data_IF_360847376414
#
_entry.id   IF_360847376414
#
_cell.length_a   1.000
_cell.length_b   1.000
_cell.length_c   1.000
_cell.angle_alpha   90.00
_cell.angle_beta   90.00
_cell.angle_gamma   90.00
#
_symmetry.space_group_name_H-M   'P 1'
#
loop_
_entity.id
_entity.type
_entity.pdbx_description
1 polymer ?
#
# COMPACT_ATOMS: atom_id res chain seq x y z
N UNK A 1 -4.04 -62.66 17.27
CA UNK A 1 -5.20 -62.56 16.51
C UNK A 1 -5.57 -61.77 15.61
N UNK A 2 -5.36 -62.07 14.33
CA UNK A 2 -6.21 -61.73 13.17
C UNK A 2 -5.98 -60.45 12.79
N UNK A 3 -5.41 -59.94 12.01
CA UNK A 3 -6.11 -59.64 9.83
C UNK A 3 -7.32 -59.74 10.03
N UNK A 4 -7.79 -58.43 9.14
CA UNK A 4 -7.43 -58.06 7.62
C UNK A 4 -8.36 -56.81 7.40
N UNK A 5 -7.39 -55.87 6.32
CA UNK A 5 -7.67 -55.62 4.78
C UNK A 5 -8.82 -55.38 4.43
N UNK A 6 -9.05 -54.11 4.32
CA UNK A 6 -9.53 -54.34 2.77
C UNK A 6 -10.08 -52.59 2.32
N UNK A 7 -9.46 -51.81 1.40
CA UNK A 7 -9.72 -51.86 -0.11
C UNK A 7 -10.85 -50.94 -0.94
N UNK A 8 -10.12 -50.07 -2.05
CA UNK A 8 -10.55 -50.11 -2.70
C UNK A 8 -11.45 -48.42 -3.14
N UNK A 9 -10.92 -47.44 -4.14
CA UNK A 9 -10.18 -47.31 -5.18
C UNK A 9 -10.28 -46.51 -5.78
N UNK A 10 -9.24 -45.38 -6.39
CA UNK A 10 -8.95 -44.72 -8.01
C UNK A 10 -8.15 -43.49 -7.61
N UNK A 11 -6.96 -43.56 -8.49
CA UNK A 11 -6.27 -43.79 -9.65
C UNK A 11 -6.24 -42.66 -9.97
N UNK A 12 -4.65 -42.09 -10.79
CA UNK A 12 -4.07 -42.30 -11.73
C UNK A 12 -2.85 -42.33 -11.47
N UNK A 13 -2.38 -43.20 -12.34
CA UNK A 13 -0.81 -43.06 -13.01
C UNK A 13 -0.11 -42.10 -13.49
N UNK A 14 1.08 -41.80 -13.02
CA UNK A 14 2.50 -41.78 -13.47
C UNK A 14 2.41 -41.89 -15.09
N UNK A 15 3.89 -41.08 -15.36
CA UNK A 15 5.29 -41.64 -15.90
C UNK A 15 5.88 -40.25 -15.43
N UNK A 16 7.40 -41.06 -15.17
CA UNK A 16 9.15 -40.01 -15.14
C UNK A 16 9.05 -41.06 -16.35
N UNK A 17 10.36 -40.58 -16.99
CA UNK A 17 10.91 -41.17 -18.08
C UNK A 17 12.05 -40.07 -18.77
N UNK A 18 13.35 -40.43 -17.94
CA UNK A 18 14.65 -40.55 -18.35
C UNK A 18 15.00 -39.73 -19.74
N UNK A 19 16.23 -39.09 -19.70
CA UNK A 19 17.39 -39.02 -20.19
C UNK A 19 18.03 -38.59 -21.56
N UNK A 20 18.88 -37.98 -21.56
CA UNK A 20 19.65 -37.61 -22.76
C UNK A 20 20.13 -36.93 -23.86
N UNK A 21 20.87 -36.15 -24.08
CA UNK A 21 22.14 -36.52 -25.57
C UNK A 21 21.06 -34.84 -26.69
N UNK A 22 21.92 -33.77 -26.65
CA UNK A 22 23.10 -33.14 -28.33
C UNK A 22 22.19 -31.81 -28.31
N UNK A 23 23.14 -31.03 -27.97
CA UNK A 23 23.36 -29.45 -28.96
C UNK A 23 22.80 -28.34 -28.27
N UNK A 24 23.62 -27.19 -28.49
CA UNK A 24 24.98 -26.74 -28.79
C UNK A 24 25.32 -25.58 -28.14
N UNK A 25 26.21 -25.32 -27.45
CA UNK A 25 27.03 -23.75 -27.16
C UNK A 25 27.31 -23.33 -28.46
N UNK A 26 26.88 -21.87 -28.70
CA UNK A 26 28.25 -20.82 -29.36
C UNK A 26 28.21 -19.75 -28.67
N UNK A 27 29.09 -19.49 -28.98
CA UNK A 27 30.00 -18.54 -28.20
C UNK A 27 30.62 -17.16 -28.60
N UNK A 28 30.36 -16.41 -28.18
CA UNK A 28 31.15 -14.96 -29.01
C UNK A 28 30.49 -13.92 -29.16
N UNK A 29 30.63 -12.18 -29.08
CA UNK A 29 31.82 -11.84 -28.64
C UNK A 29 31.07 -10.47 -28.55
N UNK A 30 32.35 -9.79 -27.74
CA UNK A 30 32.55 -8.32 -27.43
C UNK A 30 32.63 -7.19 -28.23
N UNK A 31 32.61 -5.69 -27.95
CA UNK A 31 31.75 -4.16 -28.44
C UNK A 31 32.39 -3.75 -29.01
N UNK A 32 31.94 -2.22 -29.04
CA UNK A 32 32.47 -0.65 -28.99
C UNK A 32 31.91 -0.65 -30.81
N UNK A 33 32.13 0.93 -31.35
CA UNK A 33 31.48 2.10 -31.01
C UNK A 33 31.19 3.01 -32.11
N UNK A 34 30.54 4.18 -31.85
CA UNK A 34 30.72 5.30 -32.38
C UNK A 34 29.64 6.69 -32.30
N UNK A 35 29.56 7.10 -31.53
CA UNK A 35 30.16 8.15 -31.75
C UNK A 35 29.40 9.73 -33.17
N UNK A 36 29.42 11.01 -32.08
CA UNK A 36 28.90 12.04 -32.78
C UNK A 36 27.26 12.89 -32.11
N UNK A 37 27.69 14.03 -32.14
CA UNK A 37 28.47 15.20 -31.88
C UNK A 37 27.58 16.42 -31.04
N UNK A 38 28.87 17.00 -30.21
CA UNK A 38 28.68 18.38 -30.17
C UNK A 38 27.91 19.53 -29.74
N UNK A 39 27.54 20.10 -28.65
CA UNK A 39 27.41 21.61 -28.75
C UNK A 39 28.12 22.45 -27.27
N UNK A 40 29.25 23.69 -27.63
CA UNK A 40 30.15 24.40 -27.01
C UNK A 40 28.87 25.48 -26.57
N UNK A 41 29.26 26.02 -25.51
CA UNK A 41 29.24 27.32 -24.84
C UNK A 41 30.05 27.71 -23.62
N UNK A 42 30.68 28.51 -23.15
CA UNK A 42 30.68 29.57 -22.83
C UNK A 42 32.15 29.11 -21.81
N UNK A 43 33.20 29.84 -22.12
CA UNK A 43 34.41 30.36 -20.84
C UNK A 43 34.40 32.14 -20.94
N UNK A 44 34.63 32.55 -19.29
CA UNK A 44 35.22 33.61 -18.98
C UNK A 44 35.87 33.48 -17.74
N UNK A 45 37.28 33.60 -17.79
CA UNK A 45 38.45 34.69 -18.17
C UNK A 45 38.31 35.85 -16.86
N UNK A 46 39.16 35.55 -15.63
CA UNK A 46 39.64 36.74 -14.83
C UNK A 46 41.02 36.40 -14.59
N UNK A 47 42.41 36.68 -15.38
CA UNK A 47 43.36 37.62 -14.90
C UNK A 47 44.02 37.22 -13.46
N UNK A 48 45.38 36.69 -13.76
CA UNK A 48 46.78 36.70 -12.94
C UNK A 48 46.65 38.06 -12.21
N UNK A 49 47.84 37.98 -10.98
CA UNK A 49 48.03 38.50 -10.11
C UNK A 49 49.55 37.80 -9.38
N UNK A 50 50.68 38.04 -9.88
CA UNK A 50 51.77 37.71 -9.69
C UNK A 50 52.22 38.77 -8.00
N UNK A 51 52.13 38.02 -7.13
CA UNK A 51 53.62 38.85 -6.37
C UNK A 51 53.63 37.69 -5.24
N UNK A 52 55.54 37.61 -5.01
CA UNK A 52 55.92 36.54 -4.06
C UNK A 52 56.03 36.82 -2.77
N UNK A 53 56.54 35.51 -2.14
CA UNK A 53 57.58 35.51 -0.97
C UNK A 53 56.51 35.95 0.58
N UNK A 54 56.50 34.57 1.09
CA UNK A 54 57.30 34.00 2.40
C UNK A 54 56.96 32.19 2.95
N UNK A 55 58.11 31.96 3.29
CA UNK A 55 57.82 30.53 3.25
C UNK A 55 57.43 30.21 4.79
N UNK A 56 56.56 29.07 4.77
CA UNK A 56 56.20 28.38 5.81
C UNK A 56 56.50 26.73 5.75
N UNK A 57 56.59 26.53 6.61
CA UNK A 57 56.76 24.84 6.30
C UNK A 57 55.74 24.55 7.57
N UNK A 58 54.69 23.98 7.02
CA UNK A 58 53.47 23.34 7.13
C UNK A 58 53.61 22.05 6.54
N UNK A 59 53.21 20.56 7.12
CA UNK A 59 52.60 19.35 6.32
C UNK A 59 51.29 19.32 6.39
N UNK A 60 51.00 19.69 5.19
CA UNK A 60 49.30 19.95 4.88
C UNK A 60 48.71 19.14 5.12
N UNK A 61 48.14 18.42 6.15
CA UNK A 61 46.99 17.12 6.13
C UNK A 61 46.26 17.53 5.02
N UNK A 62 46.37 16.37 4.45
CA UNK A 62 45.37 16.14 3.48
C UNK A 62 43.63 15.64 4.08
N UNK A 63 42.93 16.21 4.07
CA UNK A 63 41.73 16.43 4.89
C UNK A 63 40.83 16.24 3.84
N UNK A 64 40.98 15.75 2.21
CA UNK A 64 40.12 15.58 0.96
C UNK A 64 40.48 14.21 0.42
N UNK A 65 40.47 13.33 1.04
CA UNK A 65 39.79 12.58 0.64
C UNK A 65 38.92 11.01 1.89
N UNK A 66 37.86 10.48 0.93
CA UNK A 66 36.65 9.61 1.85
C UNK A 66 37.50 8.25 1.67
N UNK A 67 38.36 7.95 3.07
CA UNK A 67 39.04 7.06 2.91
C UNK A 67 38.16 5.82 2.68
N UNK A 68 38.18 5.31 2.15
CA UNK A 68 37.43 3.96 1.12
C UNK A 68 38.42 2.90 2.32
N UNK A 69 37.75 2.79 3.57
CA UNK A 69 37.67 1.86 4.90
C UNK A 69 38.98 1.09 4.68
N UNK A 70 40.30 1.11 4.61
CA UNK A 70 41.15 0.39 4.49
C UNK A 70 40.83 -0.24 6.27
N UNK A 71 40.50 -1.44 6.38
CA UNK A 71 40.82 -1.80 7.50
C UNK A 71 41.83 -2.15 7.85
N UNK A 72 42.36 -1.64 8.89
CA UNK A 72 43.98 -1.74 9.72
C UNK A 72 43.67 -3.08 10.24
N UNK A 73 44.68 -3.55 10.25
CA UNK A 73 44.74 -5.26 11.56
C UNK A 73 44.56 -4.66 12.79
N UNK A 74 43.83 -5.27 13.96
CA UNK A 74 43.78 -4.98 15.46
C UNK A 74 45.10 -4.67 15.81
N UNK A 75 46.23 -5.08 15.75
CA UNK A 75 48.10 -4.75 15.87
C UNK A 75 48.35 -3.90 14.88
N UNK A 76 48.11 -3.14 14.46
CA UNK A 76 48.26 -2.12 13.12
C UNK A 76 48.77 -0.75 14.77
N UNK A 77 50.27 -0.83 14.57
CA UNK A 77 51.23 0.11 15.52
C UNK A 77 50.22 2.02 14.85
N UNK A 78 50.58 2.61 15.90
CA UNK A 78 50.61 4.32 15.36
C UNK A 78 51.72 4.56 14.93
N UNK A 79 51.44 5.14 13.32
CA UNK A 79 52.60 5.28 12.62
C UNK A 79 53.76 6.66 13.02
N UNK A 80 54.92 6.24 13.12
CA UNK A 80 55.75 7.37 13.67
C UNK A 80 56.10 6.98 15.19
N UNK A 81 55.38 5.81 15.59
CA UNK A 81 55.90 5.12 17.11
C UNK A 81 57.12 4.52 17.25
N UNK A 82 57.75 4.30 17.79
CA UNK A 82 59.08 3.64 18.19
C UNK A 82 59.21 2.90 19.37
N UNK A 83 59.29 1.54 19.37
CA UNK A 83 58.93 0.83 20.33
C UNK A 83 60.30 -0.28 20.24
N UNK A 84 60.45 -0.56 21.60
CA UNK A 84 61.69 -1.67 22.10
C UNK A 84 61.71 -2.83 21.93
N UNK A 85 62.13 -3.58 20.76
CA UNK A 85 61.86 -5.17 21.06
C UNK A 85 62.14 -5.99 21.91
N UNK A 86 63.74 -5.18 22.53
CA UNK A 86 64.35 -6.40 23.29
C UNK A 86 65.24 -4.90 23.63
N UNK A 87 66.59 -5.65 25.08
CA UNK A 87 66.88 -4.57 25.55
C UNK A 87 68.33 -3.93 24.63
N UNK A 88 68.79 -4.34 23.58
CA UNK A 88 69.41 -4.02 22.57
C UNK A 88 69.12 -3.47 21.05
N UNK A 89 67.32 -3.45 20.88
CA UNK A 89 66.78 -3.34 19.69
C UNK A 89 65.46 -2.39 19.59
N UNK A 90 65.51 -1.80 18.74
CA UNK A 90 64.11 -0.80 18.41
C UNK A 90 63.58 -1.21 16.88
N UNK A 91 62.49 -0.84 17.28
CA UNK A 91 61.33 -0.93 15.53
C UNK A 91 60.64 0.63 15.56
N UNK A 92 60.58 0.73 14.26
CA UNK A 92 59.71 2.01 14.35
C UNK A 92 58.68 1.50 13.82
N UNK A 93 57.43 2.10 13.73
CA UNK A 93 56.01 1.96 13.28
C UNK A 93 56.16 2.92 11.82
N UNK A 94 56.16 1.98 10.50
CA UNK A 94 56.09 2.70 9.49
C UNK A 94 54.50 2.03 8.78
N UNK A 95 54.03 3.26 7.72
CA UNK A 95 53.18 2.57 6.57
C UNK A 95 53.17 1.63 6.17
N UNK A 96 53.05 0.64 6.05
CA UNK A 96 52.49 -0.77 5.02
C UNK A 96 52.26 -0.57 3.79
N UNK A 97 51.54 0.99 3.23
CA UNK A 97 51.81 1.25 2.00
C UNK A 97 49.87 1.18 1.35
N UNK A 98 49.62 1.07 2.51
CA UNK A 98 48.22 0.82 2.86
C UNK A 98 47.29 2.04 3.28
N UNK A 99 48.08 2.29 4.37
CA UNK A 99 47.64 3.19 5.39
C UNK A 99 47.63 2.94 6.94
N UNK A 100 48.37 1.48 7.00
CA UNK A 100 48.03 0.72 8.12
C UNK A 100 49.50 0.35 8.62
N UNK A 101 49.62 0.67 9.92
CA UNK A 101 50.82 0.67 10.82
C UNK A 101 51.54 -0.51 11.11
N UNK A 102 53.24 -0.79 10.68
CA UNK A 102 53.14 -2.18 10.76
C UNK A 102 55.20 -1.97 11.50
N UNK A 103 55.27 -2.35 12.33
CA UNK A 103 56.77 -2.54 12.75
C UNK A 103 57.92 -3.03 11.86
N UNK A 104 58.66 -2.24 12.05
CA UNK A 104 60.15 -1.90 10.80
C UNK A 104 60.66 -3.24 11.36
N UNK A 105 61.69 -3.67 10.32
CA UNK A 105 62.60 -4.78 11.18
C UNK A 105 63.62 -4.35 12.16
N UNK A 106 63.95 -4.75 13.32
CA UNK A 106 64.54 -3.90 14.74
C UNK A 106 65.61 -3.39 14.48
N UNK A 107 66.03 -2.17 14.50
CA UNK A 107 67.53 -1.85 14.52
C UNK A 107 68.08 -1.87 15.82
N UNK A 108 69.29 -2.41 15.77
CA UNK A 108 70.28 -2.73 16.65
C UNK A 108 70.56 -1.57 17.59
N UNK A 109 70.58 -1.33 19.00
CA UNK A 109 71.91 0.05 18.68
C UNK A 109 73.25 -0.29 19.22
N UNK A 110 73.72 0.45 19.46
CA UNK A 110 75.52 0.69 19.55
C UNK A 110 75.92 -0.24 21.00
N UNK A 111 76.95 -0.94 20.69
CA UNK A 111 77.51 -1.47 21.17
C UNK A 111 77.77 -1.09 22.90
N UNK A 112 77.33 0.07 23.66
CA UNK A 112 76.85 0.35 24.48
C UNK A 112 75.79 1.40 24.96
N UNK A 113 74.57 0.62 24.39
CA UNK A 113 73.21 1.58 24.40
C UNK A 113 72.68 0.63 24.60
N UNK A 114 71.42 0.50 25.13
CA UNK A 114 70.51 -0.16 25.62
C UNK A 114 68.98 0.59 25.14
N UNK A 115 68.21 0.17 24.42
CA UNK A 115 66.68 0.32 24.53
C UNK A 115 65.29 0.57 25.68
N UNK A 116 65.55 2.00 26.27
CA UNK A 116 64.06 2.07 26.49
C UNK A 116 63.48 3.38 26.46
N UNK A 117 62.16 3.12 26.92
CA UNK A 117 61.52 4.38 26.12
C UNK A 117 61.84 4.46 24.61
N UNK A 118 61.37 3.51 23.83
CA UNK A 118 61.67 3.74 22.43
C UNK A 118 62.53 4.71 22.06
N UNK A 119 64.06 4.10 22.48
CA UNK A 119 65.18 5.36 22.09
C UNK A 119 66.60 4.35 22.52
N UNK A 120 67.40 4.57 22.13
CA UNK A 120 68.71 3.37 22.18
C UNK A 120 69.86 4.85 23.22
N UNK A 121 69.77 4.57 24.51
CA UNK A 121 70.40 5.30 25.58
C UNK A 121 71.28 4.36 25.92
N UNK A 122 72.32 5.33 26.39
CA UNK A 122 73.80 4.93 26.79
C UNK A 122 73.33 3.73 27.99
N UNK A 123 73.94 2.91 27.82
CA UNK A 123 73.92 1.14 29.11
C UNK A 123 74.88 2.14 30.52
N UNK A 124 74.43 2.49 31.37
CA UNK A 124 74.82 2.50 32.85
C UNK A 124 75.42 1.34 33.00
N UNK A 125 75.03 0.10 33.01
CA UNK A 125 74.95 -1.04 33.76
C UNK A 125 73.85 -1.35 35.14
N UNK A 126 73.34 0.05 35.05
CA UNK A 126 72.09 0.07 36.53
C UNK A 126 71.05 -0.66 35.64
N UNK A 127 70.01 -1.01 36.82
CA UNK A 127 68.58 -0.67 36.64
C UNK A 127 68.46 0.74 36.54
N UNK A 128 67.64 1.11 35.46
CA UNK A 128 66.88 2.48 35.32
C UNK A 128 65.43 1.94 35.48
N UNK A 129 64.75 2.31 36.13
CA UNK A 129 63.05 2.39 36.05
C UNK A 129 62.63 3.29 36.79
N UNK A 130 62.07 4.19 35.57
CA UNK A 130 61.80 5.54 36.03
C UNK A 130 60.39 5.77 36.49
N UNK A 131 59.73 4.85 36.51
CA UNK A 131 57.98 4.82 36.95
C UNK A 131 57.79 4.25 38.23
N UNK A 132 58.71 2.96 38.25
CA UNK A 132 58.86 2.04 39.36
C UNK A 132 57.96 1.13 39.20
N UNK A 133 57.54 0.66 37.85
CA UNK A 133 56.91 -0.62 37.91
C UNK A 133 57.53 -2.08 38.20
N UNK A 134 59.20 -1.94 37.76
CA UNK A 134 59.92 -2.90 38.47
C UNK A 134 60.75 -3.19 36.90
N UNK A 135 60.02 -2.91 36.10
CA UNK A 135 61.02 -3.12 34.41
C UNK A 135 61.35 -1.96 34.07
N UNK A 136 62.47 -2.59 32.86
CA UNK A 136 63.14 -1.04 32.43
C UNK A 136 64.90 -1.83 32.05
N UNK A 137 65.46 -0.60 31.75
CA UNK A 137 66.85 -0.79 31.54
C UNK A 137 67.58 -1.47 32.35
N UNK A 138 68.47 -3.10 32.06
CA UNK A 138 68.93 -3.77 32.99
C UNK A 138 68.18 -3.98 34.04
N UNK A 139 67.18 -3.71 34.58
CA UNK A 139 66.11 -4.67 35.54
C UNK A 139 66.36 -5.74 35.22
N UNK A 140 65.79 -6.16 36.34
CA UNK A 140 65.94 -7.99 36.59
C UNK A 140 64.47 -8.81 35.95
N UNK A 141 63.11 -7.46 36.22
CA UNK A 141 62.21 -8.24 35.56
C UNK A 141 61.88 -8.67 34.26
N UNK A 142 62.93 -7.57 33.68
CA UNK A 142 62.81 -7.56 32.10
C UNK A 142 63.28 -6.09 31.51
N UNK A 143 63.46 -5.57 29.92
CA UNK A 143 63.62 -4.28 29.39
C UNK A 143 61.85 -3.65 29.12
N UNK A 144 61.64 -2.91 29.51
CA UNK A 144 60.53 -1.75 29.58
C UNK A 144 60.27 -1.39 27.93
N UNK A 145 59.32 -1.04 27.23
CA UNK A 145 59.33 -0.60 26.16
C UNK A 145 58.37 0.71 26.36
N UNK A 146 58.15 1.21 27.65
CA UNK A 146 57.93 2.58 28.09
C UNK A 146 57.86 3.06 29.16
N UNK A 147 59.62 3.02 29.80
CA UNK A 147 60.10 3.20 31.06
C UNK A 147 59.55 4.85 31.66
N UNK A 148 58.43 5.32 31.33
CA UNK A 148 57.92 6.52 31.92
C UNK A 148 56.23 6.27 32.25
N UNK A 149 56.10 4.99 32.07
CA UNK A 149 54.23 4.77 32.07
C UNK A 149 54.20 3.50 33.14
N UNK A 150 54.02 3.53 34.37
CA UNK A 150 53.82 2.27 34.87
C UNK A 150 52.70 0.91 34.43
N UNK A 151 52.13 1.58 33.87
CA UNK A 151 50.18 0.51 33.28
C UNK A 151 51.05 -0.05 31.60
N UNK A 152 52.24 0.30 30.85
CA UNK A 152 52.67 -0.44 29.88
C UNK A 152 54.06 -1.40 30.48
N UNK A 153 54.34 -2.56 30.41
CA UNK A 153 55.78 -3.16 30.38
C UNK A 153 55.20 -4.38 30.27
N UNK A 154 56.28 -5.31 30.39
CA UNK A 154 56.09 -7.09 29.89
C UNK A 154 54.59 -7.69 30.65
N UNK A 155 53.96 -8.09 29.86
CA UNK A 155 52.82 -8.75 30.51
C UNK A 155 51.48 -7.73 31.41
N UNK A 156 51.61 -6.32 31.15
CA UNK A 156 50.43 -5.92 31.78
C UNK A 156 49.02 -5.91 31.16
N UNK A 157 48.30 -5.38 31.29
CA UNK A 157 47.10 -5.49 30.62
C UNK A 157 46.41 -4.83 29.15
N UNK A 158 46.79 -5.53 28.28
CA UNK A 158 46.50 -4.31 26.80
C UNK A 158 45.02 -3.68 27.41
N UNK A 159 44.86 -2.51 26.39
CA UNK A 159 44.13 -1.43 26.95
C UNK A 159 43.75 -1.14 25.35
N UNK A 160 42.77 -1.07 25.23
CA UNK A 160 42.56 -0.77 23.59
C UNK A 160 42.64 0.93 23.24
N UNK A 161 43.80 0.58 23.21
CA UNK A 161 44.36 2.39 23.34
C UNK A 161 45.05 2.59 21.89
N UNK A 162 45.72 1.60 21.06
CA UNK A 162 46.64 1.57 19.94
C UNK A 162 47.78 1.59 20.29
N UNK A 163 48.60 1.54 21.31
CA UNK A 163 49.67 0.88 21.82
C UNK A 163 49.71 -0.72 22.49
N UNK A 164 51.01 -0.81 23.08
CA UNK A 164 51.62 -2.08 22.80
C UNK A 164 51.81 -2.16 24.48
N UNK A 165 50.91 -2.14 24.97
CA UNK A 165 50.90 -2.45 26.62
C UNK A 165 51.97 -3.63 27.37
N UNK A 166 51.36 -4.62 26.82
CA UNK A 166 52.01 -5.64 27.59
C UNK A 166 53.15 -5.99 26.92
N UNK A 167 53.81 -5.03 25.96
CA UNK A 167 55.53 -5.07 25.15
C UNK A 167 55.35 -6.77 24.18
N UNK A 168 54.67 -6.61 24.16
CA UNK A 168 54.82 -7.95 23.01
C UNK A 168 55.08 -7.97 21.71
N UNK A 169 55.11 -6.84 20.71
CA UNK A 169 54.92 -6.39 19.69
C UNK A 169 53.85 -6.19 19.03
N UNK A 170 52.60 -6.72 19.75
CA UNK A 170 51.34 -6.38 19.36
C UNK A 170 50.41 -5.13 19.74
N UNK A 171 49.29 -4.96 19.14
CA UNK A 171 48.98 -3.44 19.82
C UNK A 171 47.04 -3.82 19.65
N UNK A 172 46.84 -3.65 20.48
CA UNK A 172 45.53 -4.37 21.47
C UNK A 172 44.90 -5.72 20.69
N UNK A 173 45.63 -6.72 20.68
CA UNK A 173 45.25 -7.98 20.49
C UNK A 173 44.60 -8.45 21.23
N UNK A 174 44.24 -8.18 22.48
CA UNK A 174 43.00 -8.48 23.21
C UNK A 174 41.73 -8.14 23.04
N UNK A 175 41.94 -7.27 21.83
CA UNK A 175 40.88 -6.07 21.40
C UNK A 175 40.51 -7.12 19.77
N UNK A 176 39.91 -8.49 20.08
CA UNK A 176 40.35 -8.88 18.37
C UNK A 176 39.35 -8.38 17.10
N UNK A 177 38.15 -7.70 17.78
CA UNK A 177 36.90 -6.91 16.96
C UNK A 177 37.48 -5.76 16.57
N UNK A 178 38.39 -5.15 17.05
CA UNK A 178 39.30 -3.75 16.22
C UNK A 178 39.03 -3.89 14.81
N UNK A 179 39.20 -3.09 14.38
CA UNK A 179 39.37 -2.54 12.92
C UNK A 179 37.80 -3.76 12.08
N UNK A 180 37.14 -4.80 12.56
CA UNK A 180 36.41 -5.62 11.87
C UNK A 180 34.66 -4.43 11.70
N UNK A 181 33.94 -4.94 10.77
CA UNK A 181 33.00 -4.27 10.60
C UNK A 181 31.73 -4.86 11.10
N UNK A 182 31.13 -3.69 11.82
CA UNK A 182 30.11 -3.68 12.40
C UNK A 182 28.48 -3.19 11.73
N UNK A 183 27.60 -3.01 12.54
CA UNK A 183 26.34 -1.98 12.23
C UNK A 183 25.86 -1.79 13.58
N UNK A 184 24.89 -0.68 13.59
CA UNK A 184 23.90 0.12 14.80
C UNK A 184 22.69 -0.37 13.80
N UNK A 185 21.81 -0.38 15.07
CA UNK A 185 20.42 0.15 14.45
C UNK A 185 19.90 -1.50 13.59
N UNK A 186 18.32 -1.14 13.83
CA UNK A 186 17.95 -2.70 13.25
C UNK A 186 17.12 -2.01 11.97
N UNK A 187 16.34 -2.64 11.12
CA UNK A 187 15.76 -2.64 9.87
C UNK A 187 16.37 -1.56 8.94
N UNK A 188 15.55 0.21 8.90
CA UNK A 188 16.10 0.80 7.90
C UNK A 188 17.13 1.55 8.60
N UNK A 189 17.20 1.55 10.05
CA UNK A 189 18.29 1.92 10.40
C UNK A 189 19.39 1.40 11.08
N UNK A 190 19.55 0.64 10.14
CA UNK A 190 20.79 -0.49 10.77
C UNK A 190 21.86 0.65 9.52
N UNK A 191 22.80 1.16 10.48
CA UNK A 191 23.69 1.71 9.75
C UNK A 191 25.42 0.93 9.77
N UNK A 192 26.04 1.33 8.85
CA UNK A 192 27.06 0.20 8.40
C UNK A 192 28.74 1.09 9.10
N UNK A 193 29.47 0.26 10.12
CA UNK A 193 30.68 1.14 10.62
C UNK A 193 32.10 -0.22 11.20
N UNK A 194 32.57 0.36 11.94
CA UNK A 194 33.88 -0.49 12.30
C UNK A 194 33.84 -0.23 13.22
N UNK A 195 34.06 -1.68 14.31
CA UNK A 195 34.63 -1.39 15.66
C UNK A 195 36.23 -0.50 16.11
N UNK A 196 36.05 0.49 16.83
CA UNK A 196 37.24 1.20 17.21
C UNK A 196 36.85 1.00 18.40
N UNK A 197 38.06 1.76 19.08
CA UNK A 197 38.67 1.85 20.40
C UNK A 197 37.03 2.33 21.33
N UNK A 198 36.82 1.90 22.40
CA UNK A 198 36.14 2.78 23.07
C UNK A 198 37.23 4.33 24.10
N UNK A 199 36.48 5.23 24.47
CA UNK A 199 37.09 6.26 24.79
C UNK A 199 37.75 6.02 25.88
N UNK A 200 37.24 5.08 27.05
CA UNK A 200 38.00 4.71 28.07
C UNK A 200 39.00 3.20 27.95
N UNK A 201 38.95 2.97 26.86
CA UNK A 201 40.36 1.81 26.72
C UNK A 201 39.50 0.44 27.20
N UNK A 202 38.36 0.66 27.72
CA UNK A 202 37.71 -0.67 27.92
C UNK A 202 37.08 -2.16 27.24
N UNK A 203 37.37 -1.27 25.70
CA UNK A 203 36.96 -2.59 24.62
C UNK A 203 36.52 -1.97 23.33
N UNK A 204 35.93 -2.23 22.97
CA UNK A 204 35.56 -1.71 21.36
C UNK A 204 34.27 -1.19 21.11
N UNK A 205 33.67 -0.10 20.64
CA UNK A 205 32.44 0.19 20.32
C UNK A 205 32.33 0.02 18.73
N UNK A 206 30.90 -0.14 18.06
CA UNK A 206 30.78 0.72 16.72
C UNK A 206 30.95 1.89 16.55
N UNK A 207 31.83 1.94 15.30
CA UNK A 207 31.54 3.82 14.75
C UNK A 207 30.68 4.29 14.56
N UNK A 208 29.93 3.40 13.79
CA UNK A 208 27.78 3.43 13.59
C UNK A 208 27.71 3.98 14.39
N UNK A 209 26.25 4.91 14.16
CA UNK A 209 25.56 4.92 15.33
C UNK A 209 23.66 5.03 14.54
N UNK A 210 22.43 4.10 15.53
CA UNK A 210 21.70 4.34 14.37
C UNK A 210 21.55 5.29 13.76
N UNK A 211 20.61 4.87 12.74
CA UNK A 211 19.47 6.15 11.42
C UNK A 211 18.61 6.29 12.17
N UNK A 212 18.54 8.59 11.79
CA UNK A 212 17.34 8.84 12.05
C UNK A 212 16.21 7.87 11.72
N UNK A 213 14.92 7.54 12.68
CA UNK A 213 14.06 6.91 12.19
C UNK A 213 13.04 7.57 11.10
N UNK A 214 11.84 7.19 10.08
CA UNK A 214 11.35 7.94 9.14
C UNK A 214 9.70 7.15 10.01
N UNK A 215 8.70 7.44 9.80
CA UNK A 215 7.76 6.95 9.62
C UNK A 215 6.87 5.60 9.16
N UNK A 216 6.31 4.28 9.75
CA UNK A 216 6.56 3.11 9.02
C UNK A 216 5.64 3.23 7.98
N UNK A 217 5.69 2.38 7.15
CA UNK A 217 5.30 1.74 6.13
C UNK A 217 4.91 0.62 5.53
N UNK A 218 3.37 0.61 6.03
CA UNK A 218 2.29 -0.30 6.06
C UNK A 218 2.87 -1.42 5.14
N UNK A 219 3.25 -2.60 5.78
CA UNK A 219 3.01 -3.88 5.24
C UNK A 219 4.57 -4.41 4.26
N UNK A 220 5.86 -3.77 4.21
CA UNK A 220 7.27 -3.89 4.23
C UNK A 220 8.38 -4.92 5.30
N UNK A 221 7.20 -4.82 6.77
CA UNK A 221 8.27 -5.73 7.36
C UNK A 221 9.75 -4.97 7.90
N UNK A 222 9.96 -3.28 7.89
CA UNK A 222 10.97 -2.89 8.39
C UNK A 222 10.53 -2.12 9.09
N UNK A 223 11.42 -1.90 10.39
CA UNK A 223 10.97 -1.14 11.28
C UNK A 223 12.02 0.11 10.89
N UNK A 224 11.21 0.81 9.88
CA UNK A 224 11.35 2.74 9.61
C UNK A 224 11.83 3.20 10.83
N UNK A 225 10.80 3.24 12.06
CA UNK A 225 11.23 4.59 12.82
C UNK A 225 12.29 4.40 14.09
N UNK A 226 12.71 2.92 13.91
CA UNK A 226 13.53 2.77 15.03
C UNK A 226 12.81 2.50 16.19
N UNK A 227 11.97 1.82 16.75
CA UNK A 227 11.46 1.52 18.04
C UNK A 227 11.45 0.52 18.29
N UNK A 228 11.87 -0.67 17.52
CA UNK A 228 12.09 -1.86 17.58
C UNK A 228 10.70 -3.16 17.68
N UNK A 229 9.72 -2.35 16.29
CA UNK A 229 8.83 -2.93 16.16
C UNK A 229 8.71 -2.39 14.79
N UNK A 230 7.92 -3.90 13.90
CA UNK A 230 7.97 -3.62 12.33
C UNK A 230 6.66 -3.68 12.56
N UNK A 231 6.01 -2.35 11.23
CA UNK A 231 4.39 -2.31 10.95
C UNK A 231 3.57 -1.98 11.98
N UNK A 232 3.94 -1.45 12.96
CA UNK A 232 3.48 -0.35 14.07
C UNK A 232 2.59 0.27 13.80
N UNK A 233 1.05 0.73 14.15
CA UNK A 233 0.03 1.35 13.64
C UNK A 233 -0.87 0.38 12.57
N UNK A 234 0.02 -0.51 11.93
CA UNK A 234 -1.10 -1.15 10.98
C UNK A 234 -1.12 -2.32 11.39
N UNK A 235 -1.52 -2.42 12.55
CA UNK A 235 -1.93 -4.11 12.91
C UNK A 235 -2.90 -4.32 12.51
N UNK A 236 -4.17 -4.15 11.98
CA UNK A 236 -5.29 -4.35 11.47
C UNK A 236 -5.47 -4.47 10.08
N UNK A 237 -4.22 -4.13 9.69
CA UNK A 237 -3.82 -4.97 7.82
C UNK A 237 -4.56 -6.75 8.34
N UNK A 238 -5.24 -7.03 6.94
CA UNK A 238 -5.65 -8.90 7.32
C UNK A 238 -7.18 -8.67 7.82
N UNK A 239 -7.38 -7.72 8.70
CA UNK A 239 -8.18 -7.65 9.50
C UNK A 239 -9.98 -8.00 8.84
N UNK A 240 -11.39 -8.10 8.99
CA UNK A 240 -12.57 -8.36 8.15
C UNK A 240 -12.35 -5.99 8.53
N UNK A 241 -12.97 -5.76 7.44
CA UNK A 241 -14.17 -5.05 6.92
C UNK A 241 -14.96 -4.57 5.99
N UNK A 242 -16.01 -3.62 6.43
CA UNK A 242 -16.95 -3.34 5.88
C UNK A 242 -16.61 -1.96 5.03
N UNK A 243 -17.22 -1.61 3.85
CA UNK A 243 -17.31 -0.40 2.70
C UNK A 243 -18.85 -0.45 2.42
N UNK A 244 -19.17 0.93 2.48
CA UNK A 244 -21.07 0.72 2.14
C UNK A 244 -21.63 1.49 3.69
N UNK A 245 -22.48 1.31 3.05
CA UNK A 245 -24.26 2.00 4.17
C UNK A 245 -24.45 0.76 4.04
N UNK A 246 -25.57 0.62 4.95
CA UNK A 246 -26.99 -0.40 4.84
C UNK A 246 -26.91 -1.29 3.46
N UNK A 247 -27.64 -1.38 2.92
CA UNK A 247 -27.87 -2.68 1.97
C UNK A 247 -26.54 -2.84 1.16
N UNK A 248 -25.77 -2.06 1.13
CA UNK A 248 -24.79 -1.82 0.22
C UNK A 248 -23.36 -2.00 0.70
N UNK A 249 -23.59 -2.32 2.55
CA UNK A 249 -22.33 -2.73 3.27
C UNK A 249 -21.73 -3.82 2.53
N UNK A 250 -20.68 -4.00 1.72
CA UNK A 250 -19.79 -5.20 1.05
C UNK A 250 -18.60 -5.49 2.27
N UNK A 251 -18.46 -6.69 2.57
CA UNK A 251 -17.21 -7.16 3.20
C UNK A 251 -15.94 -7.34 2.30
N UNK A 252 -15.06 -7.10 3.11
CA UNK A 252 -13.52 -6.87 2.69
C UNK A 252 -12.48 -7.20 3.76
N UNK A 253 -10.94 -6.94 3.17
CA UNK A 253 -9.84 -6.67 4.02
C UNK A 253 -9.53 -5.73 4.24
N UNK A 254 -8.70 -5.31 5.97
CA UNK A 254 -7.86 -4.21 5.14
C UNK A 254 -6.55 -4.22 4.61
N UNK A 255 -6.16 -3.66 3.51
CA UNK A 255 -5.01 -3.57 2.93
C UNK A 255 -4.42 -2.46 2.94
N UNK A 256 -3.15 -2.07 2.52
CA UNK A 256 -2.10 -1.37 2.94
C UNK A 256 -2.63 -0.53 1.35
N UNK A 257 -2.45 1.04 1.09
CA UNK A 257 -2.91 1.80 0.11
C UNK A 257 -1.45 1.65 -1.39
N UNK A 258 -1.72 2.45 -1.66
CA UNK A 258 -0.40 2.32 -3.28
C UNK A 258 0.76 3.12 -1.97
N UNK A 259 0.54 3.86 -1.36
CA UNK A 259 1.70 4.72 -0.69
C UNK A 259 2.13 4.28 0.60
N UNK A 260 1.58 3.24 1.18
CA UNK A 260 1.97 2.29 2.56
C UNK A 260 1.84 3.50 3.72
N UNK A 261 1.46 4.36 3.08
CA UNK A 261 0.64 5.40 4.81
C UNK A 261 -0.23 5.23 5.44
N UNK A 262 -1.19 4.74 4.72
CA UNK A 262 -2.44 3.93 5.02
C UNK A 262 -2.81 2.85 4.67
N UNK A 263 -3.82 2.71 5.30
CA UNK A 263 -4.59 1.41 4.94
C UNK A 263 -5.99 1.79 4.34
N UNK A 264 -6.67 0.73 3.63
CA UNK A 264 -8.24 0.81 3.05
C UNK A 264 -8.93 -0.53 2.72
N UNK A 265 -10.50 -0.47 3.26
CA UNK A 265 -11.00 -1.61 3.13
C UNK A 265 -10.99 -2.09 1.55
N UNK A 266 -10.31 -3.20 0.93
CA UNK A 266 -10.46 -4.18 0.12
C UNK A 266 -11.27 -4.68 -0.12
N UNK A 267 -12.96 -4.69 -0.62
CA UNK A 267 -13.39 -5.90 -1.17
C UNK A 267 -13.60 -6.80 -2.18
N UNK A 268 -12.40 -6.50 -3.23
CA UNK A 268 -12.28 -7.98 -4.04
C UNK A 268 -12.93 -7.21 -5.43
N UNK A 269 -12.59 -6.15 -5.15
CA UNK A 269 -13.34 -5.18 -6.57
C UNK A 269 -14.90 -5.62 -6.59
N UNK A 270 -15.35 -6.29 -5.23
CA UNK A 270 -16.75 -6.05 -4.68
C UNK A 270 -17.30 -4.28 -4.61
N UNK A 271 -17.28 -3.26 -6.31
CA UNK A 271 -17.71 -2.63 -6.22
C UNK A 271 -19.43 -2.42 -5.09
N UNK A 272 -19.61 -1.44 -4.62
CA UNK A 272 -20.94 -0.99 -4.06
C UNK A 272 -22.31 -1.29 -5.12
N UNK A 273 -21.55 -1.04 -6.72
CA UNK A 273 -22.43 -1.32 -7.84
C UNK A 273 -22.83 -2.91 -7.80
N UNK A 274 -22.83 -3.88 -7.19
CA UNK A 274 -23.33 -4.90 -6.66
C UNK A 274 -25.03 -4.90 -6.34
N UNK A 275 -25.47 -3.38 -6.22
CA UNK A 275 -27.14 -3.22 -5.80
C UNK A 275 -28.12 -3.74 -6.80
N UNK A 276 -29.21 -4.45 -6.16
CA UNK A 276 -30.10 -4.23 -7.16
C UNK A 276 -31.00 -2.89 -7.80
N UNK A 277 -31.55 -2.85 -8.95
CA UNK A 277 -32.16 -1.85 -9.11
C UNK A 277 -33.11 -1.21 -7.91
N UNK A 278 -33.49 0.16 -7.44
CA UNK A 278 -33.51 0.86 -6.62
C UNK A 278 -35.18 0.17 -5.94
N UNK A 279 -35.86 0.83 -5.04
CA UNK A 279 -36.86 0.35 -4.22
C UNK A 279 -36.96 1.51 -3.48
N UNK A 280 -37.86 2.13 -3.81
CA UNK A 280 -38.31 3.61 -2.75
C UNK A 280 -38.78 3.29 -1.21
N UNK A 281 -37.75 2.84 -0.64
CA UNK A 281 -38.18 1.86 0.83
C UNK A 281 -37.38 2.71 1.97
N UNK A 282 -36.19 3.67 1.46
CA UNK A 282 -35.46 4.88 2.17
C UNK A 282 -34.08 4.62 2.47
N UNK A 283 -33.79 3.32 1.73
CA UNK A 283 -32.38 2.71 1.48
C UNK A 283 -31.83 2.72 0.21
N UNK A 284 -30.20 2.91 -0.20
CA UNK A 284 -29.88 3.24 -0.91
C UNK A 284 -29.75 1.50 -1.43
N UNK A 285 -30.27 1.18 -2.56
CA UNK A 285 -30.65 -0.17 -3.38
C UNK A 285 -29.60 -0.70 -3.97
N UNK A 286 -29.30 0.32 -5.11
CA UNK A 286 -28.53 0.36 -6.18
C UNK A 286 -27.19 0.69 -5.99
N UNK A 287 -26.54 1.27 -5.11
CA UNK A 287 -25.64 1.81 -4.31
C UNK A 287 -24.95 2.95 -5.07
N UNK A 288 -25.86 3.57 -5.75
CA UNK A 288 -24.86 5.20 -6.71
C UNK A 288 -24.79 6.17 -5.82
N UNK A 289 -24.90 6.02 -4.52
CA UNK A 289 -24.78 7.22 -3.49
C UNK A 289 -25.61 8.16 -3.14
N UNK A 290 -26.86 8.07 -3.89
CA UNK A 290 -28.37 8.45 -3.87
C UNK A 290 -28.83 7.65 -2.91
N UNK A 291 -30.39 8.09 -2.37
CA UNK A 291 -31.52 7.40 -2.23
C UNK A 291 -32.55 8.02 -3.05
N UNK A 292 -33.16 6.49 -3.30
CA UNK A 292 -34.51 6.45 -4.18
C UNK A 292 -34.48 7.73 -5.90
N UNK A 293 -33.38 7.72 -6.42
CA UNK A 293 -32.82 8.92 -7.18
C UNK A 293 -32.85 8.35 -8.51
N UNK A 294 -33.46 6.65 -8.84
CA UNK A 294 -33.89 6.29 -10.46
C UNK A 294 -35.05 5.87 -10.42
N UNK A 295 -35.47 7.04 -10.44
CA UNK A 295 -36.83 6.64 -11.36
C UNK A 295 -38.12 6.45 -9.92
N UNK A 296 -38.12 6.67 -9.02
CA UNK A 296 -39.62 6.97 -8.39
C UNK A 296 -40.60 7.91 -9.05
N UNK A 297 -40.52 7.70 -10.37
CA UNK A 297 -42.11 7.55 -11.45
C UNK A 297 -43.27 6.61 -10.73
N UNK A 298 -44.00 7.14 -9.75
CA UNK A 298 -44.77 6.68 -9.21
C UNK A 298 -45.56 5.43 -10.72
N UNK A 299 -45.11 4.44 -10.86
CA UNK A 299 -46.83 3.76 -10.62
C UNK A 299 -48.31 4.55 -9.84
N UNK A 300 -48.43 5.45 -10.53
CA UNK A 300 -49.55 6.26 -9.65
C UNK A 300 -50.81 5.23 -9.02
N UNK A 301 -50.19 5.01 -7.78
CA UNK A 301 -51.03 4.16 -6.86
C UNK A 301 -51.75 2.66 -7.85
N UNK A 302 -50.34 2.15 -7.53
CA UNK A 302 -51.10 0.21 -7.22
C UNK A 302 -49.88 -0.19 -5.76
N UNK A 303 -50.37 0.42 -4.58
CA UNK A 303 -49.93 0.47 -3.55
C UNK A 303 -51.42 -0.72 -2.86
N UNK A 304 -52.30 -1.05 -4.03
CA UNK A 304 -53.84 -1.66 -3.24
C UNK A 304 -54.67 -1.99 -4.71
N UNK A 305 -53.67 -3.32 -4.99
CA UNK A 305 -54.71 -4.23 -6.05
C UNK A 305 -53.96 -5.87 -6.59
N UNK A 306 -53.99 -6.14 -5.22
CA UNK A 306 -53.91 -8.12 -5.38
C UNK A 306 -55.18 -8.47 -5.54
N UNK A 307 -56.22 -8.43 -6.65
CA UNK A 307 -57.64 -8.70 -7.27
C UNK A 307 -58.11 -7.75 -8.32
N UNK A 308 -58.83 -8.33 -8.86
CA UNK A 308 -59.82 -7.69 -9.91
C UNK A 308 -60.88 -7.29 -9.14
N UNK A 309 -61.05 -6.07 -7.91
CA UNK A 309 -62.09 -5.69 -7.19
C UNK A 309 -61.99 -4.36 -6.77
N UNK A 310 -60.70 -3.44 -7.09
CA UNK A 310 -60.77 -2.19 -7.03
C UNK A 310 -61.92 -1.49 -6.89
N UNK A 311 -62.55 -1.03 -5.99
CA UNK A 311 -63.78 0.33 -5.84
C UNK A 311 -63.02 1.47 -5.45
N UNK A 312 -61.37 1.75 -5.44
CA UNK A 312 -60.81 2.84 -4.94
C UNK A 312 -60.04 3.33 -5.98
N UNK A 313 -60.49 3.23 -7.36
CA UNK A 313 -59.64 4.29 -8.44
C UNK A 313 -59.07 5.92 -8.60
N UNK A 314 -58.42 6.23 -8.59
CA UNK A 314 -57.78 7.40 -8.58
C UNK A 314 -59.23 8.65 -9.36
N UNK A 315 -59.63 9.45 -7.93
CA UNK A 315 -60.78 10.79 -8.78
C UNK A 315 -60.47 11.34 -9.99
N UNK A 316 -61.20 11.15 -10.82
CA UNK A 316 -61.63 11.82 -12.13
C UNK A 316 -62.32 12.95 -11.86
N UNK A 317 -61.47 13.93 -11.41
CA UNK A 317 -62.11 15.43 -10.84
C UNK A 317 -62.28 16.31 -12.20
N UNK A 318 -61.52 16.05 -13.35
CA UNK A 318 -61.52 17.05 -14.31
C UNK A 318 -60.57 16.39 -15.40
N UNK A 319 -60.40 16.58 -16.46
CA UNK A 319 -59.20 16.30 -17.15
C UNK A 319 -57.80 15.66 -17.35
N UNK A 320 -57.97 14.43 -17.30
CA UNK A 320 -56.05 13.41 -17.46
C UNK A 320 -55.99 13.50 -18.41
N UNK A 321 -54.62 13.84 -19.08
CA UNK A 321 -53.95 13.11 -19.87
C UNK A 321 -53.31 11.80 -19.71
N UNK A 322 -52.94 10.81 -19.52
CA UNK A 322 -52.26 9.52 -18.99
C UNK A 322 -51.41 9.37 -19.71
N UNK A 323 -50.14 9.37 -19.54
CA UNK A 323 -48.91 9.37 -20.91
C UNK A 323 -48.39 7.95 -20.73
N UNK A 324 -48.84 6.96 -20.06
CA UNK A 324 -48.48 5.69 -20.19
C UNK A 324 -49.41 4.41 -19.52
N UNK A 325 -50.18 3.77 -20.36
CA UNK A 325 -50.37 2.46 -19.88
C UNK A 325 -49.32 1.38 -19.53
N UNK A 326 -49.27 1.23 -18.21
CA UNK A 326 -47.84 0.43 -17.64
C UNK A 326 -48.36 -0.86 -17.83
N UNK A 327 -47.36 -1.64 -18.09
CA UNK A 327 -47.17 -3.39 -17.96
C UNK A 327 -47.16 -3.73 -16.73
N UNK A 328 -48.39 -3.98 -15.69
CA UNK A 328 -48.05 -4.90 -14.81
C UNK A 328 -49.24 -6.57 -14.70
N UNK A 329 -48.17 -7.23 -14.76
CA UNK A 329 -48.51 -8.70 -14.69
C UNK A 329 -48.06 -9.82 -15.38
N UNK A 330 -48.59 -10.80 -15.07
CA UNK A 330 -47.87 -11.81 -16.22
C UNK A 330 -48.69 -12.29 -17.00
N UNK A 331 -48.26 -13.24 -18.49
CA UNK A 331 -49.02 -13.60 -19.35
C UNK A 331 -50.27 -13.67 -19.04
N UNK A 332 -50.68 -14.01 -17.98
CA UNK A 332 -52.56 -14.32 -18.07
C UNK A 332 -53.53 -13.21 -17.73
N UNK A 333 -52.66 -11.81 -17.01
CA UNK A 333 -53.61 -10.87 -17.06
C UNK A 333 -53.27 -9.72 -17.74
N UNK A 334 -54.63 -8.89 -18.47
CA UNK A 334 -54.31 -8.22 -19.05
C UNK A 334 -54.35 -6.69 -18.11
N UNK A 335 -53.62 -5.23 -18.18
CA UNK A 335 -53.95 -3.97 -17.80
C UNK A 335 -54.92 -3.49 -17.86
N UNK A 336 -55.90 -3.08 -16.77
CA UNK A 336 -56.57 -2.30 -16.59
C UNK A 336 -56.30 -1.38 -15.62
N UNK A 337 -57.10 0.12 -16.08
CA UNK A 337 -56.76 1.22 -15.22
C UNK A 337 -58.36 1.64 -14.82
N UNK A 338 -58.96 1.69 -13.33
CA UNK A 338 -59.72 2.13 -12.98
C UNK A 338 -60.20 3.85 -12.37
N UNK A 339 -61.14 4.19 -12.70
CA UNK A 339 -61.25 5.51 -12.29
C UNK A 339 -62.70 5.92 -11.50
N UNK A 340 -62.69 6.76 -10.82
CA UNK A 340 -63.79 7.02 -9.46
C UNK A 340 -64.20 8.16 -10.14
N UNK A 341 -65.22 8.48 -10.56
CA UNK A 341 -66.34 9.79 -11.29
C UNK A 341 -67.00 10.06 -10.03
N UNK A 342 -67.10 10.11 -8.70
CA UNK A 342 -68.21 10.37 -7.75
C UNK A 342 -69.08 9.68 -7.69
N UNK A 343 -70.14 9.90 -6.65
CA UNK A 343 -71.68 9.40 -6.26
C UNK A 343 -72.66 10.19 -7.41
N UNK A 344 -73.84 8.91 -7.88
CA UNK A 344 -74.55 9.49 -8.92
C UNK A 344 -75.66 9.96 -7.59
N UNK A 345 -76.75 10.91 -8.32
CA UNK A 345 -77.75 11.64 -8.13
C UNK A 345 -78.89 11.38 -9.22
N UNK A 346 -79.98 11.18 -9.05
CA UNK A 346 -81.03 11.44 -9.45
C UNK A 346 -81.25 12.66 -10.64
N UNK A 347 -80.85 12.56 -12.16
CA UNK A 347 -80.64 13.38 -12.91
C UNK A 347 -79.49 13.77 -13.53
N UNK A 348 -78.04 13.42 -12.94
CA UNK A 348 -76.70 13.28 -12.97
C UNK A 348 -76.58 13.08 -14.38
N UNK A 349 -75.81 13.66 -15.18
CA UNK A 349 -74.84 13.03 -16.51
C UNK A 349 -73.69 13.17 -16.47
N UNK A 350 -72.79 12.49 -16.70
CA UNK A 350 -70.95 12.62 -16.76
C UNK A 350 -70.89 12.24 -18.36
N UNK A 351 -70.19 13.10 -19.11
CA UNK A 351 -69.67 12.39 -20.52
C UNK A 351 -68.27 12.11 -20.33
N UNK A 352 -67.87 10.69 -20.84
CA UNK A 352 -66.63 10.44 -20.61
C UNK A 352 -65.82 10.62 -22.50
N UNK A 353 -64.68 11.12 -22.04
CA UNK A 353 -63.83 11.77 -23.47
C UNK A 353 -62.95 10.22 -23.38
N UNK A 354 -62.35 9.73 -24.38
CA UNK A 354 -61.13 8.51 -24.69
C UNK A 354 -60.57 9.46 -25.84
N UNK A 355 -59.30 9.91 -25.80
CA UNK A 355 -58.65 10.34 -27.10
C UNK A 355 -57.30 9.22 -26.47
N UNK A 356 -56.92 8.65 -27.85
CA UNK A 356 -56.08 7.80 -27.89
C UNK A 356 -55.04 8.16 -29.31
N UNK A 357 -53.82 7.93 -29.30
CA UNK A 357 -52.67 8.22 -29.97
C UNK A 357 -52.34 7.38 -31.24
N UNK A 358 -52.86 7.24 -32.57
CA UNK A 358 -52.47 6.42 -33.68
C UNK A 358 -50.68 6.09 -34.26
N UNK A 359 -50.67 4.96 -34.13
CA UNK A 359 -49.16 4.89 -34.57
C UNK A 359 -48.47 3.56 -34.02
N UNK A 360 -47.03 3.67 -33.74
CA UNK A 360 -46.58 2.53 -33.22
C UNK A 360 -45.16 3.59 -32.11
N UNK A 361 -45.18 2.32 -30.76
CA UNK A 361 -43.86 2.80 -29.72
C UNK A 361 -42.95 2.70 -30.75
N UNK A 362 -41.46 3.42 -29.75
CA UNK A 362 -40.22 3.18 -30.13
C UNK A 362 -39.61 1.96 -30.34
N UNK A 363 -40.36 0.70 -30.01
CA UNK A 363 -39.95 -0.71 -30.47
C UNK A 363 -40.52 -1.17 -31.19
N UNK A 364 -41.53 -0.51 -31.99
CA UNK A 364 -42.41 -1.07 -33.16
C UNK A 364 -43.62 -1.31 -32.95
N UNK A 365 -44.20 -1.63 -31.85
CA UNK A 365 -45.52 -2.12 -31.71
C UNK A 365 -46.33 -1.02 -31.94
N UNK A 366 -47.35 -1.82 -32.91
CA UNK A 366 -48.68 -0.90 -32.57
C UNK A 366 -49.14 -0.61 -31.58
N UNK A 367 -49.52 0.67 -31.16
CA UNK A 367 -50.58 1.53 -30.16
C UNK A 367 -52.19 0.66 -30.41
N UNK A 368 -52.72 -0.46 -29.57
CA UNK A 368 -53.95 -1.47 -29.71
C UNK A 368 -55.38 -0.37 -29.42
N UNK A 369 -56.65 -0.48 -30.21
CA UNK A 369 -57.63 0.07 -29.81
C UNK A 369 -57.76 -0.07 -28.25
N UNK A 370 -58.32 1.26 -27.31
CA UNK A 370 -58.55 1.31 -26.14
C UNK A 370 -60.28 0.87 -26.24
N UNK A 371 -60.70 0.72 -25.08
CA UNK A 371 -62.25 0.66 -24.49
C UNK A 371 -62.57 0.77 -23.23
N UNK A 372 -63.15 1.66 -23.22
CA UNK A 372 -63.86 1.87 -21.52
C UNK A 372 -65.17 1.37 -21.38
N UNK A 373 -64.82 0.82 -20.07
CA UNK A 373 -66.57 0.31 -19.80
C UNK A 373 -66.92 1.54 -18.31
N UNK A 374 -68.18 1.70 -18.34
CA UNK A 374 -68.47 2.41 -16.90
C UNK A 374 -70.04 1.64 -16.28
N UNK A 375 -69.42 1.25 -15.17
CA UNK A 375 -70.05 0.99 -14.17
C UNK A 375 -70.60 2.12 -12.81
N UNK A 376 -71.96 1.33 -12.45
CA UNK A 376 -72.47 2.20 -11.44
C UNK A 376 -73.14 1.10 -10.25
N UNK A 377 -71.96 1.25 -9.18
CA UNK A 377 -71.50 0.41 -8.12
C UNK A 377 -71.12 -1.19 -8.53
N UNK A 378 -71.90 -1.98 -8.63
CA UNK A 378 -71.57 -3.12 -9.41
C UNK A 378 -72.38 -3.68 -10.60
N UNK A 379 -73.18 -2.55 -11.10
CA UNK A 379 -73.74 -2.63 -12.66
C UNK A 379 -73.19 -2.64 -13.63
N UNK A 380 -72.78 -3.04 -14.71
CA UNK A 380 -71.95 -2.74 -15.79
C UNK A 380 -73.55 -1.52 -16.68
N UNK A 381 -73.26 -0.36 -16.96
CA UNK A 381 -74.32 0.48 -17.55
C UNK A 381 -74.05 0.95 -19.05
N UNK A 382 -72.39 0.70 -19.55
CA UNK A 382 -72.42 0.70 -21.13
C UNK A 382 -70.68 0.65 -21.14
N UNK A 383 -70.76 1.16 -22.77
CA UNK A 383 -69.23 0.94 -23.16
C UNK A 383 -69.04 1.94 -24.23
N UNK A 384 -67.90 2.25 -24.19
CA UNK A 384 -67.74 3.37 -25.39
C UNK A 384 -66.37 2.81 -25.58
N UNK A 385 -66.65 2.66 -26.76
CA UNK A 385 -65.51 1.71 -28.05
C UNK A 385 -64.39 2.38 -28.61
N UNK A 386 -62.82 2.99 -28.52
CA UNK A 386 -61.98 3.59 -28.89
C UNK A 386 -61.70 2.99 -30.33
N UNK A 387 -62.30 3.64 -31.48
CA UNK A 387 -61.16 3.43 -32.87
C UNK A 387 -60.36 4.53 -32.77
N UNK A 388 -59.06 4.13 -32.94
CA UNK A 388 -58.22 5.23 -33.04
C UNK A 388 -58.26 6.26 -33.80
N UNK A 389 -58.79 7.55 -32.07
CA UNK A 389 -59.75 8.47 -32.33
C UNK A 389 -59.88 9.21 -31.19
N UNK A 390 -60.39 10.63 -30.88
CA UNK A 390 -61.51 10.58 -29.83
C UNK A 390 -62.64 10.42 -30.14
N UNK A 391 -62.90 9.83 -29.10
CA UNK A 391 -64.31 9.26 -28.93
C UNK A 391 -65.01 9.89 -27.37
N UNK A 392 -66.34 9.82 -27.53
CA UNK A 392 -67.01 10.28 -26.48
C UNK A 392 -68.59 9.51 -26.16
N UNK A 393 -68.90 9.47 -25.04
CA UNK A 393 -70.19 8.89 -24.91
C UNK A 393 -70.48 9.68 -23.13
N UNK A 394 -71.56 10.15 -23.24
CA UNK A 394 -72.78 10.56 -22.25
C UNK A 394 -73.38 9.44 -21.20
N UNK A 395 -73.63 8.95 -20.25
CA UNK A 395 -73.66 7.98 -19.22
C UNK A 395 -74.89 9.00 -18.33
N UNK A 396 -75.77 8.68 -18.17
CA UNK A 396 -77.02 9.35 -17.44
C UNK A 396 -77.87 8.01 -16.11
N UNK A 397 -76.72 7.08 -15.59
CA UNK A 397 -77.24 6.31 -14.79
C UNK A 397 -78.77 5.64 -15.49
N UNK A 398 -79.78 5.55 -16.33
CA UNK A 398 -80.50 4.58 -16.89
C UNK A 398 -80.22 3.44 -16.74
N UNK A 399 -78.89 2.98 -16.38
CA UNK A 399 -79.06 1.62 -16.19
C UNK A 399 -79.42 0.59 -15.02
N UNK A 400 -79.68 1.19 -14.58
CA UNK A 400 -80.66 1.34 -12.81
C UNK A 400 -79.73 1.49 -11.48
N UNK A 401 -78.97 2.89 -12.23
CA UNK A 401 -78.25 3.43 -10.20
C UNK A 401 -79.44 3.80 -9.14
N UNK A 402 -79.33 3.38 -8.02
CA UNK A 402 -79.65 4.20 -7.39
C UNK A 402 -79.21 5.16 -6.90
N UNK A 403 -79.67 6.38 -6.25
CA UNK A 403 -78.56 7.56 -5.28
C UNK A 403 -77.95 7.19 -4.45
N UNK A 404 -77.06 7.76 -4.55
CA UNK A 404 -75.47 7.66 -4.11
C UNK A 404 -75.04 6.89 -4.27
N UNK A 405 -75.39 5.94 -5.04
CA UNK A 405 -74.27 4.81 -5.87
C UNK A 405 -73.03 4.89 -6.65
N UNK A 406 -71.84 4.28 -6.95
CA UNK A 406 -70.65 5.09 -7.19
C UNK A 406 -70.37 5.27 -8.74
N UNK A 407 -69.89 5.81 -9.55
CA UNK A 407 -69.82 5.52 -10.32
C UNK A 407 -67.93 5.40 -10.87
N UNK A 408 -68.26 4.58 -11.63
CA UNK A 408 -66.83 4.08 -11.79
C UNK A 408 -66.17 4.08 -13.64
N UNK A 409 -65.23 4.07 -14.08
CA UNK A 409 -65.11 3.63 -15.48
C UNK A 409 -63.67 2.63 -15.21
N UNK A 410 -63.83 1.68 -15.88
CA UNK A 410 -62.53 1.38 -16.23
C UNK A 410 -61.64 1.20 -17.89
N UNK A 411 -60.42 1.46 -17.98
CA UNK A 411 -59.90 1.78 -19.34
C UNK A 411 -58.94 0.10 -19.65
N UNK A 412 -59.19 -0.42 -20.68
CA UNK A 412 -58.40 -1.50 -20.93
C UNK A 412 -58.06 -1.54 -22.63
N UNK A 413 -57.29 -2.75 -23.56
CA UNK A 413 -57.42 -3.02 -24.35
C UNK A 413 -58.05 -3.69 -25.29
N UNK A 414 -58.78 -3.28 -26.39
CA UNK A 414 -60.09 -4.13 -27.21
C UNK A 414 -59.67 -5.45 -27.58
N UNK A 415 -58.46 -5.79 -27.09
CA UNK A 415 -57.56 -7.31 -28.02
C UNK A 415 -57.62 -7.83 -26.60
N UNK A 416 -58.03 -7.75 -25.33
CA UNK A 416 -58.07 -7.99 -24.30
C UNK A 416 -56.68 -9.06 -23.89
N UNK A 417 -55.41 -8.62 -24.64
CA UNK A 417 -53.85 -8.58 -24.38
C UNK A 417 -53.39 -7.45 -23.89
N UNK A 418 -51.93 -8.16 -23.26
CA UNK A 418 -51.53 -6.80 -22.74
C UNK A 418 -51.32 -5.97 -23.90
N UNK A 419 -51.21 -4.65 -23.77
CA UNK A 419 -50.97 -3.69 -24.78
C UNK A 419 -49.74 -3.42 -25.09
N UNK A 420 -49.13 -3.03 -25.97
CA UNK A 420 -47.75 -2.27 -26.37
C UNK A 420 -47.24 -1.52 -25.09
N UNK A 421 -46.43 -1.44 -24.61
CA UNK A 421 -45.47 -0.88 -23.87
C UNK A 421 -45.76 0.70 -24.15
N UNK A 422 -46.30 1.68 -22.91
CA UNK A 422 -46.22 3.04 -23.62
C UNK A 422 -47.00 3.27 -24.42
N UNK A 423 -48.26 2.92 -24.10
CA UNK A 423 -49.72 3.31 -25.38
C UNK A 423 -50.15 4.47 -24.22
N UNK A 424 -50.04 5.56 -24.72
CA UNK A 424 -50.59 6.63 -24.70
C UNK A 424 -52.02 6.97 -24.74
N UNK A 425 -52.76 7.64 -23.77
CA UNK A 425 -54.39 7.56 -24.15
C UNK A 425 -54.66 9.13 -23.25
N UNK A 426 -55.63 9.90 -23.31
CA UNK A 426 -56.25 10.62 -22.58
C UNK A 426 -57.95 10.18 -22.42
N UNK A 427 -57.89 10.75 -20.81
CA UNK A 427 -59.48 9.96 -20.66
C UNK A 427 -59.83 11.65 -19.67
N UNK A 428 -60.92 12.02 -20.22
CA UNK A 428 -61.39 13.52 -19.78
C UNK A 428 -62.93 13.30 -19.45
N UNK A 429 -62.85 13.59 -18.51
CA UNK A 429 -64.40 13.58 -17.71
C UNK A 429 -65.00 15.23 -17.78
N UNK A 430 -66.46 15.46 -18.48
CA UNK A 430 -67.07 16.42 -18.89
C UNK A 430 -68.25 16.19 -17.79
#
# INVERSE_FOLDING_TARGET
MKSANLSRLLGVLLLCGSSVLWGGCAQGTKPLPGELDNADAGAGDATIGEDAGSADTGIAQDTSSPDTGTQCPPSACQIGERVCTSQTALANCIDDGNGCGVLSSPSSCSSNQVCSAGQCVQDTGACVDSDGDGYGANCSSGPDCNDGDDSIHPNAFEVCDGRDNDCDGQFDEDHPQKGQSCSAGQGACAQSGTYVCKADGSGVECSASAGSGSTELCGDNIDNDCDGQTDEGFSNVGQACSSGSGSCSVNGTIRCDASRTGTFCDTGGGSSSGGSMEICDGVDNDCDGQTDEALCYSCTEDSQEPNQRSFEGTDLTYARTIDELVLCGDSTSFDVDWFNLGNHNPGDQVTIELTQETGTNAAGFNYPNLDVEFFCGSQWCGWLGGDAATTSKTFDGSCGCASGDRWTVRVYPQSQTNPAPATPYSIRRY
#
